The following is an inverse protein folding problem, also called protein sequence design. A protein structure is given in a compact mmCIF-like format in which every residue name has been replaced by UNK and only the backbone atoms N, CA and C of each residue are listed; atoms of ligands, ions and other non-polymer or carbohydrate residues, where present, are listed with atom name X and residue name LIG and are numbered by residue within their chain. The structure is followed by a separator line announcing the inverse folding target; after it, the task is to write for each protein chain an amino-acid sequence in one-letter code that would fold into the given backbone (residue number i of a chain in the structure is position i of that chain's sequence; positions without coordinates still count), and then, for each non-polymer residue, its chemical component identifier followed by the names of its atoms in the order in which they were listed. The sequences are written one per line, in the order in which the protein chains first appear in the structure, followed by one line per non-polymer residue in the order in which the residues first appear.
data_IF_487791290200
#
_entry.id   IF_487791290200
#
_cell.length_a   1.000
_cell.length_b   1.000
_cell.length_c   1.000
_cell.angle_alpha   90.00
_cell.angle_beta   90.00
_cell.angle_gamma   90.00
#
_symmetry.space_group_name_H-M   'P 1'
#
loop_
_entity.id
_entity.type
_entity.pdbx_description
1 polymer ?
#
# COMPACT_ATOMS: atom_id res chain seq x y z
N UNK A 1 -14.28 -1.18 21.63
CA UNK A 1 -13.41 -1.82 20.49
C UNK A 1 -11.99 -2.30 20.82
N UNK A 2 -11.09 -3.63 20.73
CA UNK A 2 -10.12 -3.91 20.78
C UNK A 2 -9.21 -3.82 19.26
N UNK A 3 -8.64 -3.05 19.79
CA UNK A 3 -7.41 -3.36 18.60
C UNK A 3 -6.37 -3.93 18.51
N UNK A 4 -6.22 -4.75 17.55
CA UNK A 4 -5.31 -5.96 16.92
C UNK A 4 -3.50 -5.36 17.12
N UNK A 5 -3.21 -4.89 17.82
CA UNK A 5 -1.97 -3.98 17.87
C UNK A 5 -0.80 -5.33 16.73
N UNK A 6 -0.58 -6.22 16.88
CA UNK A 6 0.01 -7.23 16.42
C UNK A 6 -0.19 -7.56 14.97
N UNK A 7 -1.19 -7.65 14.76
CA UNK A 7 -2.05 -7.68 13.35
C UNK A 7 -1.68 -6.30 12.62
N UNK A 8 -1.82 -5.02 12.94
CA UNK A 8 -1.54 -3.79 12.70
C UNK A 8 -0.32 -3.39 12.25
N UNK A 9 0.99 -4.64 13.50
CA UNK A 9 2.15 -4.25 13.23
C UNK A 9 2.69 -4.92 12.04
N UNK A 10 1.93 -5.84 11.97
CA UNK A 10 2.60 -7.04 11.11
C UNK A 10 2.21 -6.82 9.57
N UNK A 11 0.76 -6.22 9.66
CA UNK A 11 0.61 -5.39 8.36
C UNK A 11 1.14 -4.25 7.76
N UNK A 12 1.52 -3.15 9.00
CA UNK A 12 2.15 -2.16 7.84
C UNK A 12 3.68 -2.58 7.72
N UNK A 13 4.50 -3.30 8.69
CA UNK A 13 5.44 -4.17 8.61
C UNK A 13 5.68 -4.91 6.39
N UNK A 14 4.28 -5.94 6.51
CA UNK A 14 4.21 -6.36 5.18
C UNK A 14 4.06 -5.50 4.29
N UNK A 15 3.62 -4.67 3.98
CA UNK A 15 3.33 -3.55 3.49
C UNK A 15 4.47 -2.77 3.07
N UNK A 16 5.72 -2.39 4.23
CA UNK A 16 6.87 -1.71 3.65
C UNK A 16 7.64 -2.91 3.02
N UNK A 17 7.80 -4.14 3.52
CA UNK A 17 8.02 -5.06 2.88
C UNK A 17 7.80 -5.41 1.22
N UNK A 18 6.88 -5.30 0.76
CA UNK A 18 5.98 -5.27 -0.60
C UNK A 18 6.76 -4.15 -1.54
N UNK A 19 6.41 -2.80 -0.40
CA UNK A 19 7.80 -1.60 -1.30
C UNK A 19 9.05 -2.03 -1.58
N UNK A 20 9.45 -2.76 -0.99
CA UNK A 20 10.83 -2.92 -1.07
C UNK A 20 11.37 -3.83 -2.54
N UNK A 21 10.22 -5.00 -2.78
CA UNK A 21 10.17 -5.76 -3.78
C UNK A 21 9.79 -4.94 -4.61
N UNK A 22 8.64 -4.41 -4.41
CA UNK A 22 8.18 -3.49 -5.82
C UNK A 22 8.44 -2.62 -6.71
N UNK A 23 9.10 -1.69 -5.76
CA UNK A 23 9.89 -0.50 -5.96
C UNK A 23 11.43 -0.52 -6.05
N UNK A 24 12.15 -2.33 -5.90
CA UNK A 24 13.03 -2.99 -6.03
C UNK A 24 13.99 -3.40 -7.20
N UNK A 25 13.78 -4.85 -6.97
CA UNK A 25 13.70 -5.90 -7.93
C UNK A 25 12.67 -5.84 -9.19
N UNK A 26 11.56 -5.82 -8.45
CA UNK A 26 10.31 -6.10 -9.77
C UNK A 26 10.46 -4.66 -10.58
N UNK A 27 10.15 -4.33 -9.87
CA UNK A 27 9.43 -2.71 -11.08
C UNK A 27 10.53 -1.30 -10.89
N UNK A 28 11.07 -1.48 -10.04
CA UNK A 28 12.56 -0.45 -10.11
C UNK A 28 12.96 0.84 -10.93
N UNK A 29 13.56 -0.39 -11.70
CA UNK A 29 13.81 0.09 -13.18
C UNK A 29 12.44 0.74 -14.16
N UNK A 30 11.38 0.21 -14.33
CA UNK A 30 10.52 0.89 -14.76
C UNK A 30 9.90 2.19 -14.26
N UNK A 31 9.47 2.24 -13.39
CA UNK A 31 9.32 3.35 -12.64
C UNK A 31 10.11 4.25 -12.20
N UNK A 32 11.22 4.23 -12.33
CA UNK A 32 12.65 5.45 -12.22
C UNK A 32 12.10 5.48 -14.04
N UNK A 33 11.97 4.71 -14.70
CA UNK A 33 11.97 5.58 -16.22
C UNK A 33 10.74 5.93 -16.24
N UNK A 34 9.84 5.28 -15.64
CA UNK A 34 7.85 6.63 -16.05
C UNK A 34 8.35 7.68 -15.48
N UNK A 35 8.96 7.75 -14.52
CA UNK A 35 8.70 9.03 -13.79
C UNK A 35 10.02 9.60 -14.36
N UNK A 36 10.98 9.72 -15.02
CA UNK A 36 12.19 10.57 -15.26
C UNK A 36 13.08 10.62 -14.27
N UNK A 37 13.47 9.95 -13.38
CA UNK A 37 14.30 9.84 -12.59
C UNK A 37 15.59 8.78 -12.54
N UNK A 38 16.56 9.51 -12.58
CA UNK A 38 18.22 8.85 -13.00
C UNK A 38 18.78 8.46 -11.59
N UNK A 39 19.48 7.35 -11.41
CA UNK A 39 20.38 7.48 -10.27
C UNK A 39 20.86 8.79 -9.53
N UNK A 40 21.76 9.42 -10.42
CA UNK A 40 22.15 10.99 -10.11
C UNK A 40 21.03 11.93 -9.58
N UNK A 41 19.88 11.55 -9.73
CA UNK A 41 18.93 12.89 -9.41
C UNK A 41 18.14 12.13 -7.92
N UNK A 42 18.36 10.44 -7.54
CA UNK A 42 17.99 10.56 -6.66
C UNK A 42 18.71 10.14 -5.74
N UNK A 43 20.09 10.51 -5.59
CA UNK A 43 21.09 10.54 -4.91
C UNK A 43 20.55 11.08 -3.98
N UNK A 44 20.11 12.58 -4.13
CA UNK A 44 20.01 13.44 -2.71
C UNK A 44 18.80 13.35 -1.74
N UNK A 45 18.17 12.06 -2.12
CA UNK A 45 16.96 11.56 -1.15
C UNK A 45 17.55 11.25 -0.11
N UNK A 46 16.77 12.32 1.65
CA UNK A 46 16.70 11.46 2.29
C UNK A 46 16.41 10.14 2.56
N UNK A 47 16.89 9.02 2.34
CA UNK A 47 16.09 7.72 2.58
C UNK A 47 15.44 7.71 3.80
N UNK A 48 16.24 8.27 5.02
CA UNK A 48 15.71 7.56 6.45
C UNK A 48 14.52 8.29 7.10
N UNK A 49 13.88 9.70 6.05
CA UNK A 49 13.21 10.11 6.47
C UNK A 49 12.10 9.45 5.48
N UNK A 50 12.51 9.17 4.47
CA UNK A 50 11.17 8.52 3.56
C UNK A 50 11.16 7.47 3.85
N UNK A 51 11.67 6.13 4.28
CA UNK A 51 11.47 5.25 5.24
C UNK A 51 10.78 4.97 6.31
N UNK A 52 11.13 6.20 6.70
CA UNK A 52 10.14 6.23 8.64
C UNK A 52 8.94 7.01 8.23
N UNK A 53 8.99 7.92 7.67
CA UNK A 53 7.70 8.38 7.20
C UNK A 53 7.08 7.47 6.12
N UNK A 54 7.28 6.58 5.50
CA UNK A 54 6.87 5.33 4.66
C UNK A 54 6.21 4.56 5.85
N UNK A 55 6.80 4.02 6.92
CA UNK A 55 6.57 2.83 7.91
C UNK A 55 5.38 3.43 8.77
N UNK A 56 5.60 4.79 8.82
CA UNK A 56 4.02 5.46 9.74
C UNK A 56 2.92 5.62 9.40
N UNK A 57 3.03 6.16 7.71
CA UNK A 57 2.08 5.92 7.50
C UNK A 57 1.43 4.71 6.59
N UNK A 58 1.98 3.72 6.81
CA UNK A 58 1.33 1.99 6.70
C UNK A 58 1.12 1.81 7.62
N UNK A 59 1.59 2.60 9.23
CA UNK A 59 1.11 1.65 10.35
C UNK A 59 -0.79 2.86 10.86
N UNK A 60 -0.68 3.91 10.20
CA UNK A 60 -1.81 4.46 10.08
C UNK A 60 -3.00 3.88 8.65
N UNK A 61 -2.42 3.35 7.92
CA UNK A 61 -3.41 2.82 7.28
C UNK A 61 -3.72 1.26 7.75
N UNK A 62 -3.02 0.28 8.57
CA UNK A 62 -3.27 -1.22 9.05
C UNK A 62 -4.25 -0.13 10.39
N UNK A 63 -3.92 0.91 11.12
CA UNK A 63 -5.00 0.97 12.22
C UNK A 63 -6.05 1.18 11.42
N UNK A 64 -6.30 2.24 10.89
CA UNK A 64 -7.47 2.14 10.01
C UNK A 64 -8.16 1.24 9.23
N UNK A 65 -7.84 0.42 8.71
CA UNK A 65 -8.07 -1.28 8.27
C UNK A 65 -8.66 -1.78 9.27
N UNK A 66 -7.68 -2.08 10.45
CA UNK A 66 -8.29 -2.76 11.66
C UNK A 66 -9.49 -2.50 11.97
N UNK A 67 -9.38 -0.55 12.12
CA UNK A 67 -10.83 0.20 12.97
C UNK A 67 -12.25 -0.36 11.72
N UNK A 68 -11.75 -0.36 10.68
CA UNK A 68 -13.01 -0.51 9.54
C UNK A 68 -13.20 -1.90 9.93
N UNK A 69 -12.76 -3.31 9.82
CA UNK A 69 -12.99 -4.33 10.05
C UNK A 69 -13.95 -4.20 11.05
N UNK A 70 -13.71 -3.86 12.07
CA UNK A 70 -14.14 -3.96 13.88
C UNK A 70 -15.98 -3.12 13.47
N UNK A 71 -15.89 -3.09 12.95
CA UNK A 71 -17.54 -1.98 11.99
C UNK A 71 -18.67 -2.97 11.67
N UNK A 72 -17.93 -4.33 11.32
CA UNK A 72 -18.95 -5.32 11.51
C UNK A 72 -18.77 -5.97 12.35
N UNK A 73 -20.65 -6.55 12.21
CA UNK A 73 -20.76 -7.46 13.71
C UNK A 73 -20.97 -8.63 12.94
N UNK A 74 -20.18 -9.36 12.11
CA UNK A 74 -19.72 -10.69 11.93
C UNK A 74 -18.46 -10.67 12.18
N UNK A 75 -17.88 -12.36 12.36
CA UNK A 75 -16.55 -12.67 12.01
C UNK A 75 -15.82 -12.09 11.09
N UNK A 76 -14.46 -12.06 11.07
CA UNK A 76 -14.05 -11.20 9.82
C UNK A 76 -13.78 -12.17 9.04
N UNK A 77 -12.67 -13.33 8.93
CA UNK A 77 -12.85 -14.16 8.32
C UNK A 77 -11.59 -13.52 6.63
N UNK A 78 -11.24 -14.91 6.14
CA UNK A 78 -10.18 -14.40 5.14
C UNK A 78 -11.01 -14.08 4.06
N UNK A 79 -12.27 -14.48 3.92
CA UNK A 79 -12.86 -13.98 2.51
C UNK A 79 -13.49 -12.30 2.56
N UNK A 80 -13.93 -12.07 3.71
CA UNK A 80 -14.21 -10.72 3.84
C UNK A 80 -13.41 -9.69 4.14
N UNK A 81 -12.03 -10.32 4.90
CA UNK A 81 -11.18 -9.09 4.78
C UNK A 81 -10.15 -9.03 3.39
N UNK A 82 -10.65 -9.88 3.17
CA UNK A 82 -10.36 -9.27 1.22
C UNK A 82 -10.84 -8.81 0.38
N UNK A 83 -12.27 -9.54 0.43
CA UNK A 83 -13.04 -8.54 -0.24
C UNK A 83 -13.10 -6.82 0.15
N UNK A 84 -12.71 -6.20 1.48
CA UNK A 84 -12.68 -5.02 1.68
C UNK A 84 -11.56 -4.57 1.36
N UNK A 85 -10.42 -5.44 1.83
CA UNK A 85 -9.21 -4.82 0.97
C UNK A 85 -9.30 -4.38 -0.17
N UNK A 86 -9.85 -5.67 -1.25
CA UNK A 86 -10.00 -5.06 -2.82
C UNK A 86 -10.71 -3.47 -2.81
N UNK A 87 -11.92 -3.53 -1.93
CA UNK A 87 -12.83 -2.27 -2.55
C UNK A 87 -11.94 -1.28 -1.96
N UNK A 88 -11.12 -1.29 -1.28
CA UNK A 88 -10.33 0.15 -0.99
C UNK A 88 -9.14 0.30 -1.48
N UNK A 89 -8.68 -1.00 -2.01
CA UNK A 89 -7.23 -0.64 -3.24
C UNK A 89 -8.07 -0.31 -3.95
N UNK A 90 -8.88 -1.34 -5.11
CA UNK A 90 -9.57 -0.91 -6.58
C UNK A 90 -10.58 0.65 -6.51
N UNK A 91 -11.19 0.46 -5.61
CA UNK A 91 -12.47 1.41 -5.26
C UNK A 91 -11.87 3.03 -4.59
N UNK A 92 -11.09 3.20 -4.09
CA UNK A 92 -10.43 3.67 -4.04
C UNK A 92 -9.59 4.76 -3.44
N UNK A 93 -8.64 3.69 -3.76
CA UNK A 93 -6.59 4.17 -3.98
C UNK A 93 -6.33 4.56 -5.13
N UNK A 94 -6.45 3.10 -6.09
CA UNK A 94 -6.40 3.20 -7.53
C UNK A 94 -6.69 4.32 -8.28
N UNK A 95 -8.43 4.54 -7.84
CA UNK A 95 -9.02 5.43 -9.01
C UNK A 95 -8.66 6.98 -8.49
N UNK A 96 -7.81 7.03 -7.19
CA UNK A 96 -7.47 8.28 -6.67
C UNK A 96 -6.37 8.48 -7.49
N UNK A 97 -5.12 7.65 -7.44
CA UNK A 97 -4.52 7.82 -8.52
C UNK A 97 -4.37 7.54 -9.91
N UNK A 98 -5.18 7.27 -9.84
CA UNK A 98 -5.95 7.60 -11.84
C UNK A 98 -6.32 8.43 -12.20
N UNK A 99 -7.14 9.35 -11.48
CA UNK A 99 -7.05 10.73 -11.08
C UNK A 99 -6.57 12.14 -11.30
N UNK A 100 -5.17 11.27 -10.19
CA UNK A 100 -4.19 12.50 -10.65
C UNK A 100 -3.18 12.29 -11.36
N UNK A 101 -2.84 10.80 -12.00
CA UNK A 101 -2.00 10.96 -13.30
C UNK A 101 -2.54 11.32 -14.40
N UNK A 102 -4.26 11.63 -14.37
CA UNK A 102 -5.15 12.17 -15.90
C UNK A 102 -4.36 13.39 -15.61
N UNK A 103 -4.31 14.28 -14.44
CA UNK A 103 -3.96 15.68 -14.66
C UNK A 103 -2.42 15.87 -14.42
N UNK A 104 -1.96 15.61 -14.08
CA UNK A 104 -0.63 15.34 -13.89
C UNK A 104 -0.06 14.96 -15.53
N UNK A 105 -0.36 14.13 -16.47
CA UNK A 105 -0.06 13.51 -17.65
C UNK A 105 1.00 12.75 -17.25
N UNK A 106 0.85 11.96 -16.07
CA UNK A 106 2.04 10.78 -15.93
C UNK A 106 1.44 9.92 -16.95
N UNK A 107 2.70 8.79 -17.48
CA UNK A 107 2.70 7.97 -18.53
C UNK A 107 1.55 6.78 -17.64
N UNK A 108 1.33 6.05 -18.62
CA UNK A 108 0.15 4.69 -18.21
C UNK A 108 0.78 4.12 -17.32
N UNK A 109 2.38 3.60 -17.40
CA UNK A 109 3.11 2.24 -16.96
C UNK A 109 3.25 2.37 -15.51
N UNK A 110 3.16 4.31 -15.10
CA UNK A 110 3.05 4.79 -13.69
C UNK A 110 2.06 4.21 -13.11
N UNK A 111 0.67 4.76 -13.68
CA UNK A 111 -0.52 4.24 -12.85
C UNK A 111 -0.56 2.90 -12.18
N UNK A 112 0.20 2.03 -13.49
CA UNK A 112 -0.28 0.40 -13.20
C UNK A 112 0.57 -0.33 -12.26
N UNK A 113 2.14 0.32 -12.55
CA UNK A 113 3.02 0.04 -10.71
C UNK A 113 2.86 0.79 -9.85
N UNK A 114 2.34 2.07 -9.71
CA UNK A 114 1.76 2.40 -8.45
C UNK A 114 0.23 2.14 -7.61
N UNK A 115 -0.46 2.21 -8.51
CA UNK A 115 -2.03 1.76 -7.93
C UNK A 115 -1.95 -0.09 -8.00
N UNK A 116 -1.01 -0.94 -8.86
CA UNK A 116 -0.54 -1.71 -8.44
C UNK A 116 -0.02 -2.04 -7.19
N UNK A 117 0.84 -1.38 -6.99
CA UNK A 117 1.28 -1.56 -5.44
C UNK A 117 0.34 -1.21 -4.31
N UNK A 118 -0.77 -0.11 -4.43
CA UNK A 118 -1.34 -0.03 -3.40
C UNK A 118 -2.20 -1.14 -3.47
N UNK A 119 -2.77 -1.67 -4.47
CA UNK A 119 -4.05 -3.07 -4.68
C UNK A 119 -3.35 -4.10 -3.65
N UNK A 120 -2.06 -4.09 -3.85
CA UNK A 120 -0.84 -5.63 -3.31
C UNK A 120 -1.09 -5.41 -2.26
N UNK A 121 -0.35 -4.49 -1.43
CA UNK A 121 -0.35 -3.71 0.00
C UNK A 121 -1.57 -4.10 0.56
N UNK A 122 -3.02 -3.52 -0.01
CA UNK A 122 -3.84 -3.88 1.31
C UNK A 122 -4.82 -5.16 0.80
N UNK A 123 -4.47 -6.17 0.09
CA UNK A 123 -4.78 -7.22 -0.11
C UNK A 123 -4.30 -8.12 0.66
N UNK A 124 -2.61 -7.67 0.86
CA UNK A 124 -1.53 -8.36 1.65
C UNK A 124 -1.92 -8.40 3.30
N UNK A 125 -2.14 -6.54 3.78
CA UNK A 125 -2.31 -6.13 4.89
C UNK A 125 -4.34 -6.77 4.83
N UNK A 126 -4.88 -7.21 4.26
CA UNK A 126 -6.18 -7.80 4.53
C UNK A 126 -6.25 -9.37 4.82
N UNK A 127 -5.19 -9.90 4.14
CA UNK A 127 -4.83 -11.09 4.50
C UNK A 127 -4.39 -11.57 5.61
N UNK A 128 -3.74 -10.64 6.45
CA UNK A 128 -2.80 -10.42 7.91
C UNK A 128 -4.35 -10.53 8.45
N UNK A 129 -5.01 -9.86 8.46
CA UNK A 129 -6.09 -9.27 9.55
C UNK A 129 -6.70 -10.97 9.11
N UNK A 130 -7.55 -11.11 8.15
CA UNK A 130 -8.22 -12.10 8.11
C UNK A 130 -7.92 -13.29 8.77
N UNK A 131 -6.38 -13.86 8.81
CA UNK A 131 -5.58 -14.77 9.32
C UNK A 131 -5.65 -14.63 10.95
N UNK A 132 -5.33 -13.75 11.40
CA UNK A 132 -4.87 -13.19 12.66
C UNK A 132 -5.83 -12.61 13.42
N UNK A 133 -6.73 -11.83 13.10
CA UNK A 133 -7.87 -10.89 13.89
C UNK A 133 -8.87 -11.65 13.53
#
# INVERSE_FOLDING_TARGET
MHFHWIAIVLAALAGFLVGGLWYGPLFGKAWMKARGITPESAAGANMALIFGTTFVLNLVAAFMLDHLYQTYDAPLGLHYSLVVAAIIGVGFVATSFGVNYLFSRQPRSLFFIDAGYWITVYLVMGAIFGLLA
#
